data_IF_340507718558
#
_entry.id   IF_340507718558
#
_cell.length_a   1.000
_cell.length_b   1.000
_cell.length_c   1.000
_cell.angle_alpha   90.00
_cell.angle_beta   90.00
_cell.angle_gamma   90.00
#
_symmetry.space_group_name_H-M   'P 1'
#
loop_
_entity.id
_entity.type
_entity.pdbx_description
1 polymer ?
#
# COMPACT_ATOMS: atom_id res chain seq x y z
N UNK A 1 9.59 12.73 -6.87
CA UNK A 1 9.67 14.01 -7.42
C UNK A 1 7.92 13.20 -7.12
N UNK A 2 7.07 14.36 -7.01
CA UNK A 2 6.05 14.10 -6.75
C UNK A 2 5.02 14.62 -8.16
N UNK A 3 3.82 14.19 -8.72
CA UNK A 3 3.80 14.07 -10.12
C UNK A 3 2.71 15.68 -9.36
N UNK A 4 2.30 15.64 -8.63
CA UNK A 4 1.57 17.08 -8.61
C UNK A 4 2.43 18.43 -8.57
N UNK A 5 3.91 18.13 -8.05
CA UNK A 5 4.30 19.07 -7.99
C UNK A 5 4.91 19.24 -9.51
N UNK A 6 5.31 18.84 -10.29
CA UNK A 6 5.65 18.41 -11.58
C UNK A 6 4.97 19.49 -12.48
N UNK A 7 3.35 19.23 -12.45
CA UNK A 7 2.20 19.72 -12.45
C UNK A 7 1.57 21.19 -12.20
N UNK A 8 2.37 21.92 -11.21
CA UNK A 8 1.64 22.72 -10.51
C UNK A 8 0.75 23.05 -9.72
N UNK A 9 0.89 21.48 -9.38
CA UNK A 9 -0.93 21.22 -8.83
C UNK A 9 -0.15 21.19 -7.03
N UNK A 10 -1.19 21.83 -6.28
CA UNK A 10 -0.70 21.65 -4.68
C UNK A 10 -0.57 20.59 -4.18
N UNK A 11 -0.21 19.44 -3.49
CA UNK A 11 -0.21 17.90 -3.45
C UNK A 11 -1.48 17.49 -2.56
N UNK A 12 -2.37 18.31 -1.92
CA UNK A 12 -3.49 18.35 -1.29
C UNK A 12 -5.15 18.10 -2.32
N UNK A 13 -4.98 18.76 -3.31
CA UNK A 13 -5.96 19.04 -4.39
C UNK A 13 -6.08 17.48 -5.35
N UNK A 14 -6.08 16.11 -4.92
CA UNK A 14 -6.53 15.32 -5.65
C UNK A 14 -7.37 15.55 -7.25
N UNK A 15 -8.08 16.12 -6.52
CA UNK A 15 -9.60 16.96 -7.81
C UNK A 15 -9.33 17.33 -8.97
N UNK A 16 -8.34 18.28 -8.56
CA UNK A 16 -7.73 18.92 -9.52
C UNK A 16 -7.07 18.30 -10.54
N UNK A 17 -6.07 17.32 -9.85
CA UNK A 17 -5.13 16.56 -10.32
C UNK A 17 -5.40 15.33 -11.47
N UNK A 18 -6.93 14.70 -11.22
CA UNK A 18 -7.96 14.07 -11.88
C UNK A 18 -8.26 15.21 -12.97
N UNK A 19 -8.75 16.21 -12.82
CA UNK A 19 -8.99 16.74 -13.68
C UNK A 19 -8.21 16.72 -15.10
N UNK A 20 -6.95 17.49 -14.41
CA UNK A 20 -6.00 17.88 -15.46
C UNK A 20 -5.44 16.24 -16.23
N UNK A 21 -5.62 15.25 -15.19
CA UNK A 21 -5.28 13.84 -16.47
C UNK A 21 -6.15 13.43 -17.40
N UNK A 22 -7.75 13.73 -17.07
CA UNK A 22 -9.02 13.53 -18.03
C UNK A 22 -8.86 14.62 -18.79
N UNK A 23 -8.55 15.74 -19.03
CA UNK A 23 -8.21 16.97 -20.19
C UNK A 23 -6.94 16.55 -21.01
N UNK A 24 -6.09 15.96 -20.27
CA UNK A 24 -4.87 15.47 -20.83
C UNK A 24 -5.02 14.16 -21.82
N UNK A 25 -5.93 13.22 -21.19
CA UNK A 25 -6.56 12.22 -22.24
C UNK A 25 -7.90 12.38 -23.36
N UNK A 26 -8.64 13.38 -23.05
CA UNK A 26 -9.05 13.92 -23.84
C UNK A 26 -8.95 14.55 -25.39
N UNK A 27 -7.25 15.35 -25.20
CA UNK A 27 -6.61 16.09 -25.91
C UNK A 27 -5.98 14.74 -26.81
N UNK A 28 -5.32 13.92 -26.14
CA UNK A 28 -4.52 13.13 -26.89
C UNK A 28 -5.81 12.13 -27.32
N UNK A 29 -7.05 11.74 -27.23
CA UNK A 29 -7.74 10.79 -27.87
C UNK A 29 -8.21 12.01 -29.51
N UNK A 30 -7.76 13.07 -29.65
CA UNK A 30 -7.86 14.27 -30.66
C UNK A 30 -6.88 13.88 -31.75
N UNK A 31 -5.55 13.54 -31.13
CA UNK A 31 -4.36 13.65 -32.73
C UNK A 31 -4.88 12.72 -33.65
N UNK A 32 -4.26 12.85 -34.54
CA UNK A 32 -4.11 12.59 -36.11
C UNK A 32 -3.03 11.73 -36.26
N UNK A 33 -2.16 11.69 -35.61
CA UNK A 33 -0.78 10.68 -35.86
C UNK A 33 -0.36 9.84 -35.65
N UNK A 34 -0.43 8.37 -36.24
CA UNK A 34 -0.17 7.22 -35.97
C UNK A 34 0.53 7.00 -35.10
N UNK A 35 1.91 7.44 -34.98
CA UNK A 35 3.04 7.23 -34.23
C UNK A 35 2.42 8.14 -32.52
N UNK A 36 2.03 8.99 -32.44
CA UNK A 36 1.32 9.89 -31.79
C UNK A 36 0.52 8.68 -30.66
N UNK A 37 -0.45 8.36 -31.62
CA UNK A 37 -1.27 7.42 -30.75
C UNK A 37 -0.94 6.25 -30.22
N UNK A 38 0.47 5.79 -30.74
CA UNK A 38 0.83 4.34 -29.98
C UNK A 38 1.74 4.96 -28.91
N UNK A 39 2.74 5.85 -28.42
CA UNK A 39 3.53 6.67 -27.61
C UNK A 39 1.97 6.83 -26.79
N UNK A 40 1.06 7.58 -26.93
CA UNK A 40 0.24 7.71 -26.23
C UNK A 40 -0.93 6.48 -25.69
N UNK A 41 -1.43 5.86 -26.39
CA UNK A 41 -1.64 4.21 -25.48
C UNK A 41 -0.88 3.74 -24.47
N UNK A 42 0.95 3.90 -24.65
CA UNK A 42 1.63 3.32 -23.63
C UNK A 42 1.52 4.31 -22.77
N UNK A 43 1.54 5.29 -22.83
CA UNK A 43 1.57 6.28 -21.89
C UNK A 43 0.01 6.01 -20.89
N UNK A 44 -1.07 6.17 -21.51
CA UNK A 44 -2.63 5.46 -20.63
C UNK A 44 -1.92 3.96 -20.20
N UNK A 45 -1.45 3.08 -20.66
CA UNK A 45 -0.73 1.66 -20.03
C UNK A 45 -0.44 1.83 -19.18
N UNK A 46 0.70 2.48 -18.78
CA UNK A 46 1.63 3.37 -17.60
C UNK A 46 0.48 4.17 -16.31
N UNK A 47 0.31 5.11 -17.00
CA UNK A 47 -0.72 5.73 -16.20
C UNK A 47 -1.75 4.81 -15.29
N UNK A 48 -2.91 3.97 -15.95
CA UNK A 48 -3.87 3.25 -15.66
C UNK A 48 -3.20 1.86 -14.87
N UNK A 49 -1.28 1.51 -14.86
CA UNK A 49 -0.95 0.98 -13.97
C UNK A 49 -0.81 1.29 -12.37
N UNK A 50 -0.23 3.23 -13.47
CA UNK A 50 -0.20 3.64 -11.78
C UNK A 50 -1.13 4.43 -11.09
N UNK A 51 -2.64 4.59 -11.79
CA UNK A 51 -3.36 4.40 -11.13
C UNK A 51 -4.36 3.37 -10.14
N UNK A 52 -3.48 2.09 -10.86
CA UNK A 52 -4.07 0.86 -9.51
C UNK A 52 -3.08 1.51 -8.30
N UNK A 53 -3.87 1.85 -7.10
CA UNK A 53 -4.15 1.95 -5.89
C UNK A 53 -3.61 0.72 -5.65
N UNK A 54 -2.20 0.94 -4.79
CA UNK A 54 -1.44 -0.37 -4.30
C UNK A 54 -2.28 -0.68 -3.55
N UNK A 55 -2.52 -1.82 -2.96
CA UNK A 55 -2.53 -2.69 -1.67
C UNK A 55 -1.73 -2.02 -0.37
N UNK A 56 -1.68 -0.73 -0.54
CA UNK A 56 -1.27 -0.42 0.65
C UNK A 56 -2.35 -0.50 2.07
N UNK A 57 -1.50 -1.35 3.14
CA UNK A 57 -2.47 -1.09 4.13
C UNK A 57 -2.83 -0.06 4.43
N UNK A 58 -3.28 1.07 3.46
CA UNK A 58 -3.75 2.54 4.20
C UNK A 58 -5.41 1.96 4.70
N UNK A 59 -5.35 1.51 6.27
CA UNK A 59 -6.41 1.64 6.61
C UNK A 59 -7.03 2.77 7.30
N UNK A 60 -7.70 2.79 6.34
CA UNK A 60 -8.32 4.64 6.75
C UNK A 60 -9.65 4.19 7.18
N UNK A 61 -9.76 5.32 8.73
CA UNK A 61 -10.66 4.71 9.10
C UNK A 61 -11.52 6.19 8.89
N UNK A 62 -12.86 5.75 8.56
CA UNK A 62 -14.07 6.84 8.12
C UNK A 62 -14.41 7.05 9.45
N UNK A 63 -13.94 7.10 10.56
CA UNK A 63 -15.10 7.42 11.80
C UNK A 63 -14.70 8.68 12.21
N UNK A 64 -14.84 10.25 11.79
CA UNK A 64 -14.69 11.49 12.12
C UNK A 64 -14.18 12.15 13.99
N UNK A 65 -12.90 11.02 14.42
CA UNK A 65 -12.09 11.43 14.74
C UNK A 65 -11.03 12.38 14.49
N UNK A 66 -11.20 13.33 15.19
CA UNK A 66 -10.25 14.54 14.38
C UNK A 66 -8.65 13.47 14.16
N UNK A 67 -8.36 14.09 12.86
CA UNK A 67 -6.40 13.72 12.18
C UNK A 67 -5.72 13.43 13.00
N UNK A 68 -5.04 11.99 12.79
CA UNK A 68 -3.66 11.65 13.05
C UNK A 68 -3.84 10.49 13.60
N UNK A 69 -4.06 9.47 12.96
CA UNK A 69 -3.48 7.83 12.99
C UNK A 69 -3.53 7.56 11.46
N UNK A 70 -2.85 7.82 10.77
CA UNK A 70 -2.56 7.44 9.66
C UNK A 70 -1.06 6.96 9.86
N UNK A 71 -0.84 5.68 10.40
CA UNK A 71 0.48 5.55 10.52
C UNK A 71 0.81 4.44 9.37
N UNK A 72 1.59 5.17 8.16
CA UNK A 72 2.23 4.86 7.01
C UNK A 72 3.22 3.70 7.08
N UNK A 73 3.25 3.24 5.94
CA UNK A 73 4.37 1.75 6.08
C UNK A 73 5.59 2.62 5.98
N UNK A 74 6.98 2.66 6.84
CA UNK A 74 8.22 3.04 6.34
C UNK A 74 8.73 2.60 5.01
N UNK A 75 9.28 3.50 4.42
CA UNK A 75 10.01 3.05 2.91
C UNK A 75 10.42 2.31 3.25
N UNK A 76 11.36 1.49 3.83
CA UNK A 76 12.32 0.72 3.77
C UNK A 76 11.05 -1.20 4.15
N UNK A 77 9.89 -0.69 3.94
CA UNK A 77 9.04 -1.75 4.62
C UNK A 77 8.68 -1.91 3.02
N UNK A 78 8.82 -1.37 2.22
CA UNK A 78 8.15 -1.45 1.11
C UNK A 78 8.91 -1.93 -0.45
N UNK A 79 8.39 -2.51 -0.81
CA UNK A 79 8.88 -3.16 -2.16
C UNK A 79 8.91 -2.49 -3.57
N UNK A 80 10.57 -2.35 -3.57
CA UNK A 80 10.62 -0.88 -4.71
C UNK A 80 9.55 -1.25 -6.23
N UNK A 81 9.49 -2.69 -6.32
CA UNK A 81 8.83 -3.54 -7.70
C UNK A 81 7.07 -3.15 -7.45
N UNK A 82 7.25 -3.59 -6.15
CA UNK A 82 5.49 -3.59 -6.08
C UNK A 82 5.01 -2.46 -5.63
N UNK A 83 5.77 -1.81 -4.79
CA UNK A 83 5.25 -0.51 -3.79
C UNK A 83 3.67 -1.07 -2.78
N UNK A 84 4.50 -2.51 -2.27
CA UNK A 84 3.39 -2.90 -1.70
C UNK A 84 4.52 -3.44 -0.35
N UNK A 85 3.67 -3.77 0.85
CA UNK A 85 4.50 -4.37 2.42
C UNK A 85 5.19 -5.46 2.13
N UNK A 86 6.22 -5.74 1.92
CA UNK A 86 7.16 -7.05 2.30
C UNK A 86 7.17 -8.02 3.11
N UNK A 87 5.94 -9.11 2.59
CA UNK A 87 5.78 -9.97 3.80
C UNK A 87 6.82 -11.27 3.87
N UNK A 88 7.30 -11.20 2.28
CA UNK A 88 8.79 -12.08 2.38
C UNK A 88 9.98 -11.14 1.80
N UNK A 89 10.79 -10.06 2.51
CA UNK A 89 12.01 -10.02 1.69
C UNK A 89 12.89 -10.10 1.56
N UNK A 90 13.59 -10.23 0.54
CA UNK A 90 14.84 -11.00 0.12
C UNK A 90 15.64 -9.57 -0.18
N UNK A 91 17.15 -10.30 -0.20
CA UNK A 91 18.52 -9.10 -0.32
C UNK A 91 18.85 -9.54 -1.44
N UNK A 92 18.91 -8.66 -2.79
CA UNK A 92 20.09 -9.47 -3.79
C UNK A 92 21.16 -8.64 -3.28
N UNK A 93 22.39 -9.62 -3.19
CA UNK A 93 23.46 -9.03 -2.28
C UNK A 93 24.62 -8.28 -3.44
N UNK A 94 24.58 -8.09 -4.57
CA UNK A 94 25.60 -7.52 -5.11
C UNK A 94 24.73 -5.78 -5.29
N UNK A 95 23.60 -5.54 -5.07
CA UNK A 95 23.26 -4.34 -5.16
C UNK A 95 22.80 -4.19 -3.81
N UNK A 96 22.92 -5.20 -2.57
CA UNK A 96 22.47 -4.67 -1.49
C UNK A 96 20.78 -3.81 -1.10
N UNK A 97 19.80 -4.28 -2.23
CA UNK A 97 18.70 -4.02 -2.27
C UNK A 97 17.70 -4.82 -2.45
N UNK A 98 16.33 -4.64 -1.04
CA UNK A 98 15.67 -5.54 -0.83
C UNK A 98 14.27 -5.46 -1.32
N UNK A 99 13.74 -6.76 -2.01
CA UNK A 99 12.24 -6.92 -2.62
C UNK A 99 11.53 -8.04 -1.91
N UNK A 100 10.67 -8.03 -2.44
CA UNK A 100 9.69 -8.92 -2.33
C UNK A 100 9.65 -10.06 -3.48
N UNK A 101 10.45 -11.24 -2.64
CA UNK A 101 10.58 -12.51 -3.21
C UNK A 101 10.21 -13.04 -4.69
N UNK A 102 8.63 -12.91 -4.86
CA UNK A 102 8.14 -12.97 -5.94
C UNK A 102 8.54 -12.27 -6.96
N UNK A 103 8.14 -11.31 -6.68
CA UNK A 103 8.43 -9.71 -7.15
C UNK A 103 9.82 -9.68 -8.21
N UNK A 104 10.92 -10.02 -7.42
CA UNK A 104 12.36 -9.96 -8.06
C UNK A 104 12.74 -11.15 -8.74
N UNK A 105 12.15 -12.37 -8.18
CA UNK A 105 12.48 -13.99 -9.20
C UNK A 105 11.93 -13.53 -10.41
N UNK A 106 10.44 -12.70 -10.68
CA UNK A 106 9.70 -12.45 -11.35
C UNK A 106 10.29 -11.59 -12.52
N UNK A 107 10.93 -10.83 -12.16
CA UNK A 107 12.21 -9.61 -12.61
C UNK A 107 12.92 -10.58 -13.00
N UNK A 108 13.88 -11.23 -12.75
CA UNK A 108 14.82 -12.00 -13.16
C UNK A 108 14.87 -13.35 -14.22
N UNK A 109 13.50 -13.78 -14.01
CA UNK A 109 12.99 -15.03 -14.73
C UNK A 109 12.82 -14.04 -16.40
N UNK A 110 12.11 -12.97 -16.18
CA UNK A 110 11.66 -11.70 -17.58
C UNK A 110 12.96 -11.39 -18.06
N UNK A 111 13.99 -11.23 -17.39
CA UNK A 111 15.38 -10.54 -18.45
C UNK A 111 15.46 -11.59 -19.04
N UNK A 112 16.10 -12.72 -18.38
CA UNK A 112 16.33 -14.37 -18.95
C UNK A 112 15.40 -14.48 -20.15
N UNK A 113 14.24 -14.43 -20.09
CA UNK A 113 13.09 -14.64 -21.69
C UNK A 113 13.66 -14.08 -22.51
N UNK A 114 13.74 -12.42 -22.13
CA UNK A 114 14.40 -11.46 -23.34
C UNK A 114 15.72 -11.44 -23.43
N UNK A 115 16.50 -12.81 -23.22
CA UNK A 115 17.67 -12.89 -23.35
C UNK A 115 18.76 -11.60 -23.21
N UNK A 116 18.50 -10.84 -22.14
CA UNK A 116 19.12 -9.72 -21.08
C UNK A 116 19.71 -10.27 -19.65
N UNK A 117 20.94 -9.36 -19.14
CA UNK A 117 21.38 -9.90 -18.48
C UNK A 117 20.36 -9.16 -17.23
N UNK A 118 20.68 -10.01 -16.18
CA UNK A 118 19.63 -9.98 -14.87
C UNK A 118 20.31 -8.41 -14.35
N UNK A 119 19.28 -7.29 -13.98
CA UNK A 119 19.83 -6.15 -13.43
C UNK A 119 19.09 -6.06 -12.18
N UNK A 120 19.43 -5.18 -11.25
CA UNK A 120 18.74 -4.53 -10.41
C UNK A 120 17.90 -3.47 -10.70
N UNK A 121 16.36 -3.77 -10.27
CA UNK A 121 15.68 -3.18 -11.05
C UNK A 121 15.65 -1.48 -10.31
N UNK A 122 16.25 -1.08 -9.30
CA UNK A 122 16.52 0.44 -8.49
C UNK A 122 17.76 0.92 -8.70
N UNK A 123 18.80 0.52 -8.86
CA UNK A 123 20.37 0.85 -9.58
C UNK A 123 20.42 0.71 -10.84
N UNK A 124 19.59 -0.12 -11.90
CA UNK A 124 20.57 -0.45 -13.13
C UNK A 124 21.46 -1.08 -13.22
N UNK A 125 22.00 -1.70 -12.58
CA UNK A 125 23.45 -2.40 -11.90
C UNK A 125 23.23 -3.51 -13.06
N UNK A 126 23.79 -3.94 -13.35
CA UNK A 126 24.32 -5.44 -14.10
C UNK A 126 24.55 -6.15 -13.15
N UNK A 127 24.06 -7.27 -12.84
CA UNK A 127 24.06 -8.12 -11.67
C UNK A 127 24.90 -9.73 -12.53
N UNK A 128 26.47 -10.24 -12.00
CA UNK A 128 27.27 -10.98 -12.48
C UNK A 128 26.68 -12.21 -12.03
N UNK A 129 25.58 -12.26 -10.48
CA UNK A 129 25.05 -13.76 -10.55
C UNK A 129 24.08 -12.93 -9.10
N UNK A 130 22.92 -12.89 -9.49
CA UNK A 130 21.54 -12.53 -8.83
C UNK A 130 21.50 -13.47 -7.61
N UNK A 131 22.53 -13.17 -6.63
CA UNK A 131 21.94 -14.06 -5.87
C UNK A 131 20.96 -13.42 -4.79
N UNK A 132 19.90 -14.37 -3.92
CA UNK A 132 18.76 -13.71 -3.03
C UNK A 132 19.18 -14.04 -1.97
N UNK A 133 19.22 -13.66 -1.15
CA UNK A 133 19.22 -13.69 0.64
C UNK A 133 18.07 -13.61 1.22
N UNK A 134 17.57 -14.28 2.01
CA UNK A 134 16.18 -13.63 3.21
C UNK A 134 16.97 -12.61 3.80
N UNK A 135 15.93 -11.22 4.12
CA UNK A 135 16.54 -10.24 5.03
C UNK A 135 15.57 -11.40 6.03
N UNK A 136 16.61 -11.24 7.47
CA UNK A 136 15.72 -12.38 8.74
C UNK A 136 14.71 -10.98 9.72
N UNK A 137 15.78 -9.83 9.17
CA UNK A 137 15.25 -8.71 10.37
C UNK A 137 14.15 -8.03 9.82
N UNK A 138 13.84 -7.51 8.36
CA UNK A 138 13.02 -6.71 8.56
C UNK A 138 12.19 -7.29 8.32
N UNK A 139 11.28 -9.25 8.37
CA UNK A 139 10.31 -9.39 9.29
C UNK A 139 9.74 -8.90 10.05
N UNK A 140 10.92 -9.09 11.29
CA UNK A 140 9.89 -8.75 12.47
C UNK A 140 9.89 -7.35 12.79
N UNK A 141 10.46 -6.45 12.33
CA UNK A 141 10.66 -4.97 11.98
C UNK A 141 9.16 -4.54 11.48
N UNK A 142 8.59 -5.16 10.63
CA UNK A 142 7.28 -4.93 9.76
C UNK A 142 6.02 -5.43 10.68
N UNK A 143 6.39 -6.57 11.01
CA UNK A 143 5.42 -7.78 11.87
C UNK A 143 5.35 -6.28 13.73
N UNK A 144 6.15 -5.95 14.39
CA UNK A 144 5.83 -4.75 15.24
C UNK A 144 5.43 -4.09 14.37
N UNK A 145 5.62 -3.31 13.65
CA UNK A 145 5.02 -1.88 13.23
C UNK A 145 3.49 -2.36 12.92
N UNK A 146 2.93 -3.66 12.91
CA UNK A 146 1.70 -3.80 11.98
C UNK A 146 0.95 -4.27 13.49
N UNK A 147 1.27 -4.65 14.50
CA UNK A 147 1.49 -4.84 15.40
C UNK A 147 0.83 -4.08 16.26
N UNK A 148 1.73 -2.74 16.64
CA UNK A 148 1.62 -1.06 16.83
C UNK A 148 0.15 -0.58 16.36
N UNK A 149 0.11 -0.66 15.15
CA UNK A 149 -1.28 -0.09 14.46
C UNK A 149 -2.41 -0.55 14.59
N UNK A 150 -2.24 -2.30 14.57
CA UNK A 150 -3.42 -2.82 15.63
C UNK A 150 -3.97 -2.82 16.99
N UNK A 151 -3.03 -2.61 17.72
CA UNK A 151 -2.97 -1.94 18.97
C UNK A 151 -3.55 -0.56 19.46
N UNK A 152 -3.39 0.29 18.81
CA UNK A 152 -3.82 1.84 18.42
C UNK A 152 -5.81 1.70 17.90
N UNK A 153 -5.73 0.52 16.69
CA UNK A 153 -6.58 0.37 16.31
C UNK A 153 -8.03 0.08 17.28
N UNK A 154 -7.02 -0.93 17.88
CA UNK A 154 -7.99 -1.58 18.66
C UNK A 154 -8.60 -0.48 19.97
N UNK A 155 -7.55 -0.20 20.18
CA UNK A 155 -7.55 0.98 21.47
C UNK A 155 -8.74 1.81 20.73
N UNK A 156 -8.92 3.05 20.06
CA UNK A 156 -9.16 3.97 19.60
C UNK A 156 -10.91 3.15 18.98
N UNK A 157 -11.25 2.30 18.77
CA UNK A 157 -12.29 1.30 18.34
C UNK A 157 -13.24 1.16 19.47
N UNK A 158 -12.13 0.84 20.48
CA UNK A 158 -12.70 0.28 22.42
C UNK A 158 -13.15 1.49 22.65
N UNK A 159 -12.38 2.74 22.56
CA UNK A 159 -12.50 3.93 23.22
C UNK A 159 -14.11 4.55 22.68
N UNK A 160 -14.27 4.67 20.98
CA UNK A 160 -15.51 4.82 20.66
C UNK A 160 -16.33 4.03 20.86
N UNK A 161 -16.52 2.43 20.90
CA UNK A 161 -17.42 1.86 21.80
C UNK A 161 -17.95 1.89 23.30
N UNK A 162 -17.40 2.79 23.78
CA UNK A 162 -17.50 2.99 24.95
C UNK A 162 -18.19 4.67 25.50
N UNK A 163 -18.22 5.54 24.22
CA UNK A 163 -19.14 6.83 24.07
C UNK A 163 -20.35 6.75 24.42
N UNK A 164 -20.99 8.18 25.78
CA UNK A 164 -22.44 7.59 25.84
C UNK A 164 -23.31 8.03 24.78
N UNK A 165 -23.02 8.28 23.65
CA UNK A 165 -23.81 8.62 22.33
C UNK A 165 -23.13 7.73 21.02
N UNK A 166 -23.19 6.84 21.00
CA UNK A 166 -23.06 6.35 19.14
C UNK A 166 -24.06 6.56 18.12
N UNK A 167 -23.13 6.76 17.16
CA UNK A 167 -23.81 6.81 16.00
C UNK A 167 -24.11 5.79 15.17
N UNK A 168 -25.17 5.15 14.91
CA UNK A 168 -25.12 3.61 14.19
C UNK A 168 -24.11 3.31 13.18
N UNK A 169 -23.40 4.23 12.33
CA UNK A 169 -22.28 4.41 11.75
C UNK A 169 -21.10 4.65 11.98
N UNK A 170 -20.93 4.73 13.71
CA UNK A 170 -20.10 4.91 14.24
C UNK A 170 -19.85 3.24 14.47
N UNK A 171 -20.32 2.51 14.93
CA UNK A 171 -20.28 1.17 15.84
C UNK A 171 -20.02 -0.10 13.93
N UNK A 172 -20.78 0.13 13.31
CA UNK A 172 -20.62 -0.24 11.58
C UNK A 172 -19.32 -0.51 11.52
N UNK A 173 -18.45 0.64 11.30
CA UNK A 173 -17.23 0.99 11.02
C UNK A 173 -16.16 0.23 11.93
N UNK A 174 -16.59 0.36 13.64
CA UNK A 174 -16.19 -0.63 14.64
C UNK A 174 -15.89 -1.88 13.80
N UNK A 175 -16.86 -2.51 13.54
CA UNK A 175 -17.05 -4.17 13.39
C UNK A 175 -16.25 -4.78 12.60
N UNK A 176 -16.35 -3.35 11.17
CA UNK A 176 -15.39 -3.85 9.99
C UNK A 176 -14.19 -3.47 10.52
N UNK A 177 -13.76 -2.70 10.96
CA UNK A 177 -12.15 -2.64 11.93
C UNK A 177 -11.48 -4.42 12.60
N UNK A 178 -12.37 -4.28 13.21
CA UNK A 178 -12.33 -5.85 14.17
C UNK A 178 -12.03 -7.07 13.00
N UNK A 179 -13.24 -6.93 11.96
CA UNK A 179 -13.21 -7.98 10.77
C UNK A 179 -12.03 -7.90 10.02
N UNK A 180 -11.89 -6.92 9.55
CA UNK A 180 -10.57 -6.64 9.02
C UNK A 180 -9.48 -7.07 9.49
N UNK A 181 -8.93 -6.71 10.83
CA UNK A 181 -8.06 -7.43 11.84
C UNK A 181 -7.74 -8.62 12.04
N UNK A 182 -8.90 -9.06 11.74
CA UNK A 182 -9.11 -11.07 12.02
C UNK A 182 -9.05 -11.35 10.74
N UNK A 183 -9.23 -11.02 9.28
CA UNK A 183 -8.95 -11.57 8.13
C UNK A 183 -7.23 -11.51 7.53
N UNK A 184 -6.86 -10.07 7.90
CA UNK A 184 -5.43 -9.48 7.24
C UNK A 184 -4.51 -10.04 8.11
N UNK A 185 -4.61 -10.29 10.00
CA UNK A 185 -3.60 -10.00 11.03
C UNK A 185 -3.98 -11.35 11.65
N UNK A 186 -4.45 -12.87 11.47
CA UNK A 186 -4.90 -13.67 12.00
C UNK A 186 -4.06 -13.77 13.49
N UNK A 187 -2.86 -13.34 13.79
CA UNK A 187 -2.36 -13.66 15.02
C UNK A 187 -2.67 -12.76 15.69
N UNK A 188 -3.14 -11.18 15.72
CA UNK A 188 -3.76 -10.44 16.12
C UNK A 188 -5.16 -10.59 16.90
N UNK A 189 -5.78 -11.10 16.39
CA UNK A 189 -7.13 -11.94 16.81
C UNK A 189 -7.37 -11.79 18.42
N UNK A 190 -6.23 -12.40 19.14
CA UNK A 190 -6.18 -12.36 20.85
C UNK A 190 -6.34 -11.02 21.14
N UNK A 191 -5.92 -9.69 20.17
CA UNK A 191 -6.22 -8.18 20.99
C UNK A 191 -7.24 -7.82 20.63
N UNK A 192 -8.11 -8.08 19.75
CA UNK A 192 -9.59 -7.75 20.04
C UNK A 192 -10.43 -8.52 20.67
N UNK A 193 -9.95 -9.73 20.68
CA UNK A 193 -10.83 -10.82 21.92
C UNK A 193 -10.49 -10.11 23.44
N UNK A 194 -8.84 -9.67 23.53
CA UNK A 194 -8.63 -9.32 25.06
C UNK A 194 -8.87 -7.86 25.20
N UNK A 195 -9.19 -6.89 24.55
CA UNK A 195 -9.64 -5.73 24.44
C UNK A 195 -11.42 -5.54 25.28
N UNK A 196 -12.19 -6.64 25.23
CA UNK A 196 -13.50 -7.19 25.67
C UNK A 196 -14.61 -6.32 24.82
N UNK A 197 -14.06 -6.41 23.22
CA UNK A 197 -15.21 -6.02 22.13
C UNK A 197 -16.41 -6.58 22.56
N UNK A 198 -16.67 -8.17 22.83
CA UNK A 198 -17.48 -8.87 22.75
C UNK A 198 -18.85 -8.42 23.85
N UNK A 199 -18.08 -8.31 25.07
CA UNK A 199 -18.73 -7.67 25.80
C UNK A 199 -19.27 -6.31 25.54
N UNK A 200 -18.50 -5.41 25.05
CA UNK A 200 -18.78 -4.02 24.49
C UNK A 200 -20.57 -4.22 23.83
N UNK A 201 -20.12 -4.87 23.14
CA UNK A 201 -21.45 -5.20 21.30
C UNK A 201 -22.34 -6.05 21.83
N UNK A 202 -22.28 -6.32 23.12
CA UNK A 202 -23.90 -7.31 24.05
C UNK A 202 -24.40 -6.31 24.36
N UNK A 203 -23.55 -5.24 25.12
CA UNK A 203 -24.36 -4.19 25.88
C UNK A 203 -24.51 -3.27 24.76
N UNK A 204 -24.90 -3.27 23.57
CA UNK A 204 -24.84 -2.09 22.71
C UNK A 204 -26.45 -2.92 22.02
N UNK A 205 -25.98 -4.37 22.36
CA UNK A 205 -27.92 -5.03 21.66
C UNK A 205 -28.91 -5.35 22.74
N UNK A 206 -28.67 -4.30 23.95
CA UNK A 206 -29.75 -4.64 25.12
C UNK A 206 -30.41 -3.17 25.52
#
# INVERSE_FOLDING_TARGET
>A
MDLARALGVESDNQTELTEQIKLLKADFSRSSSVSERRILSSLQRILDNWSVVPDVVTLNWGCEVEEDVHISPFRNFMCPLTKEVMKKPVVVLESSQTYKRKAIEYWFERCSEEARDPTCPVTGQVLKKPKLKPNIGLPGAIEEWINRIVDVQVDTAVECLREQTLRVDCVEKVLDCFYRISEEHPSNRYKVRNAGVVLLIVKLLR
#
